data_IF_875282242563
#
_entry.id   IF_875282242563
#
_cell.length_a   1.000
_cell.length_b   1.000
_cell.length_c   1.000
_cell.angle_alpha   90.00
_cell.angle_beta   90.00
_cell.angle_gamma   90.00
#
_symmetry.space_group_name_H-M   'P 1'
#
loop_
_entity.id
_entity.type
_entity.pdbx_description
1 polymer ?
#
# COMPACT_ATOMS: atom_id res chain seq x y z
N UNK A 1 -50.76 -17.07 6.85
CA UNK A 1 -49.20 -16.42 6.91
C UNK A 1 -49.25 -15.61 8.27
N UNK A 2 -48.56 -16.30 9.59
CA UNK A 2 -48.78 -15.39 11.02
C UNK A 2 -48.17 -14.51 11.19
N UNK A 3 -48.17 -13.46 11.33
CA UNK A 3 -47.71 -11.62 11.59
C UNK A 3 -46.41 -11.83 12.21
N UNK A 4 -46.26 -12.87 12.95
CA UNK A 4 -45.08 -12.94 14.46
C UNK A 4 -44.28 -13.68 13.06
N UNK A 5 -44.72 -14.79 12.34
CA UNK A 5 -43.46 -15.30 11.38
C UNK A 5 -43.11 -14.55 10.75
N UNK A 6 -43.80 -13.33 9.82
CA UNK A 6 -43.38 -12.29 8.81
C UNK A 6 -42.35 -11.39 9.72
N UNK A 7 -42.75 -11.07 10.50
CA UNK A 7 -41.84 -9.90 11.99
C UNK A 7 -40.29 -10.61 11.94
N UNK A 8 -40.00 -11.88 12.41
CA UNK A 8 -39.20 -12.96 12.96
C UNK A 8 -38.43 -12.89 11.23
N UNK A 9 -38.87 -13.24 10.28
CA UNK A 9 -38.23 -13.00 9.31
C UNK A 9 -37.80 -12.01 8.58
N UNK A 10 -37.87 -11.07 8.78
CA UNK A 10 -37.48 -8.94 8.36
C UNK A 10 -36.35 -9.24 9.81
N UNK A 11 -36.35 -9.49 10.42
CA UNK A 11 -35.74 -9.22 11.81
C UNK A 11 -34.33 -10.10 10.88
N UNK A 12 -34.54 -11.65 11.50
CA UNK A 12 -33.52 -11.97 10.87
C UNK A 12 -32.89 -11.47 9.23
N UNK A 13 -33.27 -11.09 8.43
CA UNK A 13 -32.56 -10.57 7.01
C UNK A 13 -32.01 -9.22 7.70
N UNK A 14 -32.51 -8.55 8.19
CA UNK A 14 -31.68 -7.31 8.93
C UNK A 14 -30.23 -7.71 9.94
N UNK A 15 -30.46 -8.64 10.40
CA UNK A 15 -29.10 -8.76 11.21
C UNK A 15 -28.25 -9.42 10.19
N UNK A 16 -28.67 -10.35 9.06
CA UNK A 16 -27.80 -10.50 8.17
C UNK A 16 -27.34 -9.39 7.26
N UNK A 17 -28.31 -8.65 7.00
CA UNK A 17 -27.71 -7.42 6.29
C UNK A 17 -26.70 -6.51 6.96
N UNK A 18 -26.58 -6.47 8.13
CA UNK A 18 -25.79 -5.86 8.76
C UNK A 18 -24.79 -6.14 9.61
N UNK A 19 -24.54 -7.65 9.65
CA UNK A 19 -23.38 -8.26 10.11
C UNK A 19 -22.54 -8.66 8.62
N UNK A 20 -23.39 -8.65 7.60
CA UNK A 20 -22.56 -8.40 6.16
C UNK A 20 -21.69 -7.09 5.85
N UNK A 21 -22.60 -6.53 6.14
CA UNK A 21 -21.94 -4.65 5.97
C UNK A 21 -21.09 -4.51 7.26
N UNK A 22 -20.98 -4.81 8.33
CA UNK A 22 -19.75 -4.61 9.18
C UNK A 22 -18.57 -5.34 9.02
N UNK A 23 -18.33 -7.03 8.55
CA UNK A 23 -17.14 -7.36 7.91
C UNK A 23 -16.71 -6.40 7.27
N UNK A 24 -17.11 -6.35 6.04
CA UNK A 24 -16.71 -5.36 4.91
C UNK A 24 -16.17 -4.09 5.32
N UNK A 25 -16.56 -3.30 6.33
CA UNK A 25 -16.29 -1.99 7.05
C UNK A 25 -15.10 -1.83 7.50
N UNK A 26 -14.04 -3.06 7.99
CA UNK A 26 -13.02 -3.34 8.64
C UNK A 26 -11.45 -2.72 7.82
N UNK A 27 -11.32 -1.70 8.48
CA UNK A 27 -10.37 -0.89 7.61
C UNK A 27 -8.85 -1.77 7.89
N UNK A 28 -8.60 -1.68 6.85
CA UNK A 28 -6.99 -2.72 6.74
C UNK A 28 -6.31 -1.86 7.43
N UNK A 29 -5.97 -2.42 8.51
CA UNK A 29 -4.56 -1.55 9.53
C UNK A 29 -3.74 -1.26 8.58
N UNK A 30 -2.54 -0.28 9.38
CA UNK A 30 -1.49 -0.19 8.55
C UNK A 30 -0.28 -1.38 8.19
N UNK A 31 -0.42 -2.92 9.13
CA UNK A 31 0.39 -3.70 9.00
C UNK A 31 -0.15 -4.55 7.54
N UNK A 32 -1.89 -4.55 7.06
CA UNK A 32 -2.11 -5.10 6.26
C UNK A 32 -1.61 -4.24 5.00
N UNK A 33 -2.02 -3.65 5.30
CA UNK A 33 -1.56 -2.00 3.90
C UNK A 33 0.35 -2.18 3.77
N UNK A 34 0.61 -2.34 4.71
CA UNK A 34 2.12 -2.79 4.20
C UNK A 34 2.77 -4.20 3.36
N UNK A 35 2.28 -5.23 4.31
CA UNK A 35 1.99 -6.72 3.29
C UNK A 35 1.58 -6.87 2.01
N UNK A 36 0.52 -6.30 2.06
CA UNK A 36 -0.24 -5.39 0.72
C UNK A 36 0.95 -5.33 -0.44
N UNK A 37 1.70 -3.92 0.09
CA UNK A 37 2.43 -3.75 -1.08
C UNK A 37 3.89 -4.92 -1.34
N UNK A 38 4.38 -5.43 -0.43
CA UNK A 38 5.08 -7.01 -0.97
C UNK A 38 4.48 -8.04 -1.75
N UNK A 39 3.26 -7.67 -2.17
CA UNK A 39 2.73 -8.52 -3.10
C UNK A 39 2.96 -7.54 -4.53
N UNK A 40 3.34 -6.68 -4.65
CA UNK A 40 3.24 -6.08 -5.59
C UNK A 40 4.84 -6.31 -6.39
N UNK A 41 4.76 -7.16 -7.30
CA UNK A 41 5.65 -7.97 -8.24
C UNK A 41 7.24 -6.60 -8.31
N UNK A 42 6.22 -5.56 -8.85
CA UNK A 42 7.28 -3.97 -9.62
C UNK A 42 6.24 -2.56 -9.41
N UNK A 43 6.09 -2.17 -8.52
CA UNK A 43 5.58 -0.88 -8.61
C UNK A 43 6.08 -0.04 -9.79
N UNK A 44 7.33 0.16 -10.12
CA UNK A 44 7.68 0.75 -11.75
C UNK A 44 9.13 0.07 -12.00
N UNK A 45 9.04 0.24 -13.71
CA UNK A 45 10.00 -0.70 -14.34
C UNK A 45 11.25 -0.38 -13.26
N UNK A 46 12.20 -1.54 -13.48
CA UNK A 46 13.70 -1.69 -12.62
C UNK A 46 13.63 -1.44 -11.12
N UNK A 47 12.16 -1.37 -10.25
CA UNK A 47 12.33 -1.07 -9.03
C UNK A 47 11.97 -2.35 -8.58
N UNK A 48 12.51 -3.05 -7.45
CA UNK A 48 11.78 -4.15 -6.52
C UNK A 48 11.53 -3.99 -5.01
N UNK A 49 10.15 -4.31 -4.80
CA UNK A 49 9.83 -3.94 -2.94
C UNK A 49 10.77 -5.39 -1.97
N UNK A 50 11.77 -4.78 -1.35
CA UNK A 50 12.57 -5.49 -0.85
C UNK A 50 11.82 -5.27 0.76
N UNK A 51 10.93 -4.37 1.27
CA UNK A 51 10.48 -4.34 2.44
C UNK A 51 9.35 -3.25 2.92
N UNK A 52 8.34 -3.47 3.54
CA UNK A 52 7.38 -2.64 3.70
C UNK A 52 7.33 -2.93 5.53
N UNK A 53 7.12 -1.63 5.96
CA UNK A 53 7.08 -1.75 7.19
C UNK A 53 6.46 -0.52 8.13
N UNK A 54 5.43 -0.68 8.57
CA UNK A 54 4.91 0.34 9.17
C UNK A 54 5.87 1.06 10.70
N UNK A 55 5.73 2.52 10.49
CA UNK A 55 6.92 3.16 11.44
C UNK A 55 6.30 4.39 12.06
N UNK A 56 5.84 4.48 13.30
CA UNK A 56 4.85 5.73 13.87
C UNK A 56 3.76 5.91 12.96
N UNK A 57 3.82 6.46 11.73
CA UNK A 57 2.40 7.47 11.11
C UNK A 57 2.57 7.20 9.76
N UNK A 58 3.31 6.13 9.14
CA UNK A 58 4.05 6.20 7.72
C UNK A 58 4.27 4.77 7.59
N UNK A 59 4.17 4.29 6.63
CA UNK A 59 4.81 2.93 5.59
C UNK A 59 6.05 3.30 5.13
N UNK A 60 6.89 2.76 5.74
CA UNK A 60 8.53 3.02 5.29
C UNK A 60 8.68 1.85 4.29
N UNK A 61 8.57 2.11 2.69
CA UNK A 61 9.24 1.18 1.96
C UNK A 61 10.49 1.24 1.25
N UNK A 62 11.04 0.25 1.04
CA UNK A 62 12.34 -0.21 0.76
C UNK A 62 12.43 -0.80 -0.51
N UNK A 63 13.02 0.16 -1.44
CA UNK A 63 13.09 -0.48 -2.80
C UNK A 63 14.69 -0.59 -3.55
N UNK A 64 14.42 -1.91 -3.88
CA UNK A 64 16.08 -1.73 -4.46
C UNK A 64 15.87 -1.62 -6.35
N UNK A 65 16.75 -1.10 -7.29
CA UNK A 65 17.03 -0.89 -8.13
C UNK A 65 17.88 -2.04 -9.03
N UNK A 66 16.82 -2.79 -9.83
CA UNK A 66 17.54 -4.19 -10.44
C UNK A 66 17.64 -3.63 -11.83
N UNK A 67 17.41 -2.91 -12.47
CA UNK A 67 17.78 -2.57 -13.72
C UNK A 67 19.01 -2.33 -14.32
N UNK A 68 19.78 -2.62 -15.37
CA UNK A 68 21.14 -2.43 -15.71
C UNK A 68 21.64 -1.16 -15.17
N UNK A 69 23.11 -0.96 -15.43
CA UNK A 69 23.85 0.08 -15.29
C UNK A 69 23.50 1.11 -16.10
N UNK A 70 23.15 0.65 -17.55
CA UNK A 70 22.69 1.85 -18.44
C UNK A 70 21.66 2.45 -18.43
N UNK A 71 20.38 1.55 -17.30
CA UNK A 71 19.15 2.16 -17.04
C UNK A 71 19.20 3.06 -15.70
N UNK A 72 20.16 2.94 -15.04
CA UNK A 72 20.16 3.71 -13.94
C UNK A 72 20.72 5.55 -14.16
N UNK A 73 19.57 5.81 -13.18
CA UNK A 73 19.51 7.55 -13.52
C UNK A 73 21.16 7.82 -13.15
N UNK A 74 21.17 9.03 -13.87
CA UNK A 74 22.87 9.34 -13.97
C UNK A 74 23.24 10.44 -13.07
N UNK A 75 22.39 10.82 -12.41
CA UNK A 75 22.50 11.86 -11.51
C UNK A 75 21.42 11.72 -10.19
N UNK A 76 21.85 12.71 -8.73
CA UNK A 76 21.14 12.51 -7.42
C UNK A 76 19.79 13.00 -8.02
N UNK A 77 19.19 14.17 -8.59
CA UNK A 77 18.05 14.57 -8.95
C UNK A 77 16.72 13.01 -9.65
N UNK A 78 17.91 12.76 -10.44
CA UNK A 78 16.81 11.64 -10.81
C UNK A 78 16.86 10.67 -10.47
N UNK A 79 17.64 10.62 -9.31
CA UNK A 79 17.11 9.32 -8.61
C UNK A 79 16.11 9.60 -7.71
N UNK A 80 15.95 10.91 -7.16
CA UNK A 80 14.72 11.16 -6.45
C UNK A 80 13.46 11.49 -7.34
N UNK A 81 13.58 11.69 -7.96
CA UNK A 81 12.58 12.11 -9.16
C UNK A 81 12.10 9.87 -9.35
N UNK A 82 12.52 9.33 -9.59
CA UNK A 82 12.39 7.97 -9.32
C UNK A 82 12.34 7.21 -8.17
N UNK A 83 12.42 8.08 -7.01
CA UNK A 83 12.13 7.48 -5.79
C UNK A 83 10.85 7.93 -5.45
N UNK A 84 10.25 9.41 -5.71
CA UNK A 84 9.26 10.11 -5.85
C UNK A 84 8.03 9.54 -6.77
N UNK A 85 8.14 9.48 -8.15
CA UNK A 85 7.81 8.51 -8.79
C UNK A 85 6.63 7.23 -8.24
N UNK A 86 8.25 6.56 -7.27
CA UNK A 86 7.68 5.29 -7.13
C UNK A 86 6.98 5.29 -5.50
N UNK A 87 7.09 6.13 -4.83
CA UNK A 87 6.39 6.51 -3.41
C UNK A 87 5.18 6.69 -3.84
N UNK A 88 4.65 7.52 -4.87
CA UNK A 88 3.27 8.26 -5.31
C UNK A 88 2.57 7.02 -5.77
N UNK A 89 2.99 6.38 -6.53
CA UNK A 89 2.76 5.01 -7.21
C UNK A 89 1.97 3.97 -6.06
N UNK A 90 2.91 3.89 -5.21
CA UNK A 90 2.59 2.94 -3.86
C UNK A 90 1.58 3.73 -3.00
N UNK A 91 1.86 4.87 -3.23
CA UNK A 91 0.51 5.54 -2.10
C UNK A 91 -0.86 5.46 -2.77
N UNK A 92 -0.83 5.66 -4.13
CA UNK A 92 -2.11 4.66 -4.51
C UNK A 92 -2.57 3.30 -4.77
N UNK A 93 -1.24 2.42 -4.59
CA UNK A 93 -1.74 0.84 -4.51
C UNK A 93 -2.38 0.77 -3.21
N UNK A 94 -2.26 1.65 -2.12
CA UNK A 94 -3.30 1.34 -0.76
C UNK A 94 -4.12 2.87 -0.67
N UNK A 95 -4.42 3.11 -1.06
CA UNK A 95 -5.56 4.25 -2.29
C UNK A 95 -5.81 5.42 -1.10
N UNK A 96 -4.62 5.96 -0.99
CA UNK A 96 -4.08 7.17 -0.81
C UNK A 96 -4.62 6.63 1.11
N UNK A 97 -4.20 5.71 1.76
CA UNK A 97 -4.70 6.12 3.23
C UNK A 97 -3.77 6.26 4.08
N UNK A 98 -2.47 6.09 3.65
CA UNK A 98 -1.47 6.20 4.78
C UNK A 98 0.01 7.01 3.80
N UNK A 99 0.58 8.01 5.01
CA UNK A 99 2.02 8.55 4.18
C UNK A 99 2.43 7.26 3.72
N UNK A 100 3.71 7.38 2.46
CA UNK A 100 5.17 6.35 2.52
C UNK A 100 6.22 7.17 2.10
N UNK A 101 7.05 6.32 2.98
CA UNK A 101 8.39 7.24 2.96
C UNK A 101 9.18 5.95 1.93
N UNK A 102 9.96 6.46 0.66
CA UNK A 102 10.50 5.52 0.12
C UNK A 102 11.63 5.47 0.02
N UNK A 103 12.48 4.56 0.34
CA UNK A 103 13.70 4.63 0.25
C UNK A 103 14.19 4.21 -0.67
N UNK A 104 14.91 4.29 -1.96
CA UNK A 104 15.20 3.73 -2.65
C UNK A 104 16.93 3.51 -2.90
N UNK A 105 17.58 1.85 -2.69
CA UNK A 105 18.68 1.22 -2.94
C UNK A 105 19.38 1.03 -4.36
N UNK A 106 20.68 0.57 -4.49
CA UNK A 106 21.22 0.67 -5.62
C UNK A 106 22.35 -0.79 -5.17
N UNK A 107 22.44 -2.07 -5.27
CA UNK A 107 23.57 -3.09 -4.57
C UNK A 107 23.64 -2.66 -3.49
N UNK A 108 22.31 -2.35 -2.04
CA UNK A 108 22.70 -1.93 -1.53
C UNK A 108 22.91 -0.78 -0.46
N UNK A 109 23.73 0.25 -1.65
CA UNK A 109 23.85 1.60 -1.18
C UNK A 109 22.13 2.02 -1.48
N UNK A 110 22.51 3.24 -0.37
CA UNK A 110 21.64 3.96 -0.83
C UNK A 110 21.53 5.40 -1.57
N UNK A 111 20.65 5.48 -2.31
CA UNK A 111 20.32 6.60 -3.03
C UNK A 111 19.62 7.58 -3.23
N UNK A 112 18.58 7.07 -2.82
CA UNK A 112 17.09 8.40 -2.39
C UNK A 112 16.11 8.92 -1.32
N UNK A 113 15.70 9.19 -0.80
CA UNK A 113 14.04 9.30 -0.49
C UNK A 113 13.13 9.89 -0.83
N UNK A 114 11.91 9.52 -0.49
CA UNK A 114 10.70 10.17 -1.45
C UNK A 114 10.03 10.00 -0.34
N UNK A 115 9.23 11.28 0.08
CA UNK A 115 7.37 10.96 0.71
C UNK A 115 6.32 11.66 0.09
N UNK A 116 5.24 10.22 0.07
CA UNK A 116 3.93 10.62 -0.46
C UNK A 116 2.56 10.89 0.24
N UNK A 117 2.10 11.30 0.35
CA UNK A 117 0.76 11.34 0.82
C UNK A 117 0.83 12.40 2.32
N UNK A 118 1.56 13.65 2.19
CA UNK A 118 1.73 14.27 3.83
C UNK A 118 0.83 15.46 2.94
#
# INVERSE_FOLDING_TARGET
MNRIALLILIAAVLITAISWGAAKFKQPTPETAANKLMEIDQPLPNLEIINAVWVETRIVVQTEFVGTEAQAPASAPEWHDLAAACAEQVYRVIEGRYPIELQLFQSGEFRAVAVAGL
#
